data_IF_819823290140
#
_entry.id   IF_819823290140
#
_cell.length_a   1.000
_cell.length_b   1.000
_cell.length_c   1.000
_cell.angle_alpha   90.00
_cell.angle_beta   90.00
_cell.angle_gamma   90.00
#
_symmetry.space_group_name_H-M   'P 1'
#
loop_
_entity.id
_entity.type
_entity.pdbx_description
1 polymer ?
#
# COMPACT_ATOMS: atom_id res chain seq x y z
N UNK A 1 -2.84 19.36 -3.91
CA UNK A 1 -3.98 18.76 -4.78
C UNK A 1 -3.55 17.07 -3.83
N UNK A 2 -4.72 17.16 -3.76
CA UNK A 2 -4.72 15.74 -2.46
C UNK A 2 -4.79 14.61 -3.32
N UNK A 3 -3.86 13.75 -3.12
CA UNK A 3 -3.60 12.39 -4.09
C UNK A 3 -4.69 11.45 -2.89
N UNK A 4 -5.64 11.26 -3.67
CA UNK A 4 -6.27 9.96 -2.39
C UNK A 4 -5.93 8.71 -3.07
N UNK A 5 -6.02 8.01 -1.73
CA UNK A 5 -5.73 6.40 -2.28
C UNK A 5 -6.78 5.66 -3.17
N UNK A 6 -6.41 4.88 -3.50
CA UNK A 6 -7.20 3.98 -4.27
C UNK A 6 -7.19 2.71 -4.40
N UNK A 7 -8.71 1.62 -4.39
CA UNK A 7 -8.83 0.52 -3.93
C UNK A 7 -9.06 -0.02 -5.43
N UNK A 8 -8.57 -1.14 -5.75
CA UNK A 8 -8.71 -1.82 -7.46
C UNK A 8 -8.68 -3.44 -7.05
N UNK A 9 -9.27 -4.08 -7.80
CA UNK A 9 -9.29 -5.86 -8.06
C UNK A 9 -7.94 -6.17 -7.74
N UNK A 10 -7.35 -7.40 -7.21
CA UNK A 10 -6.44 -8.11 -7.32
C UNK A 10 -5.60 -8.25 -8.49
N UNK A 11 -6.45 -8.66 -9.58
CA UNK A 11 -6.03 -8.31 -11.05
C UNK A 11 -5.27 -7.04 -11.54
N UNK A 12 -6.22 -6.13 -11.35
CA UNK A 12 -5.66 -4.56 -11.03
C UNK A 12 -4.18 -4.21 -10.49
N UNK A 13 -4.74 -4.56 -9.45
CA UNK A 13 -3.16 -4.28 -8.28
C UNK A 13 -2.10 -4.81 -8.02
N UNK A 14 -1.91 -6.53 -9.54
CA UNK A 14 -0.62 -7.03 -9.68
C UNK A 14 -0.25 -6.53 -10.65
N UNK A 15 -0.83 -5.92 -11.83
CA UNK A 15 -0.59 -5.38 -13.08
C UNK A 15 0.47 -3.48 -12.79
N UNK A 16 -0.49 -3.42 -11.81
CA UNK A 16 0.35 -2.09 -11.34
C UNK A 16 1.45 -2.15 -10.82
N UNK A 17 1.17 -3.12 -9.76
CA UNK A 17 2.73 -3.64 -8.53
C UNK A 17 3.52 -4.04 -9.80
N UNK A 18 3.73 -4.70 -10.70
CA UNK A 18 4.94 -5.22 -11.38
C UNK A 18 4.91 -3.77 -12.60
N UNK A 19 4.42 -2.99 -12.94
CA UNK A 19 4.84 -1.75 -13.74
C UNK A 19 5.78 -0.92 -12.44
N UNK A 20 4.98 -0.72 -11.61
CA UNK A 20 5.76 0.12 -10.52
C UNK A 20 7.19 0.01 -9.87
N UNK A 21 7.03 -2.00 -10.08
CA UNK A 21 8.59 -2.27 -9.51
C UNK A 21 9.67 -1.94 -10.87
N UNK A 22 9.01 -2.16 -12.11
CA UNK A 22 9.78 -2.09 -13.07
C UNK A 22 10.31 -0.81 -13.10
N UNK A 23 9.48 0.53 -13.30
CA UNK A 23 9.70 1.64 -13.64
C UNK A 23 10.96 2.11 -12.50
N UNK A 24 10.64 1.19 -11.27
CA UNK A 24 11.85 2.02 -10.21
C UNK A 24 13.12 2.49 -10.62
N UNK A 25 13.38 1.44 -11.66
CA UNK A 25 15.17 1.59 -11.78
C UNK A 25 15.10 2.26 -12.63
N UNK A 26 13.84 3.64 -12.87
CA UNK A 26 14.52 4.66 -13.67
C UNK A 26 13.48 6.12 -13.40
N UNK A 27 13.47 5.81 -11.79
CA UNK A 27 12.92 6.68 -11.54
C UNK A 27 13.34 6.91 -9.63
N UNK A 28 13.28 8.03 -9.36
CA UNK A 28 13.65 7.69 -8.05
C UNK A 28 12.62 7.95 -6.61
N UNK A 29 11.66 7.47 -7.26
CA UNK A 29 10.60 6.95 -6.33
C UNK A 29 10.81 5.15 -6.00
N UNK A 30 11.01 4.77 -4.86
CA UNK A 30 10.83 3.38 -4.56
C UNK A 30 9.29 3.15 -3.92
N UNK A 31 9.35 1.69 -4.49
CA UNK A 31 8.14 0.82 -4.24
C UNK A 31 8.27 0.52 -2.78
N UNK A 32 7.15 0.79 -2.13
CA UNK A 32 6.82 -0.20 -0.83
C UNK A 32 5.63 -0.93 -0.60
N UNK A 33 5.52 -2.33 -0.50
CA UNK A 33 4.36 -2.86 -0.48
C UNK A 33 4.30 -3.29 1.12
N UNK A 34 3.02 -3.01 1.53
CA UNK A 34 2.79 -3.35 3.21
C UNK A 34 1.22 -4.13 2.76
N UNK A 35 2.04 -5.99 3.49
CA UNK A 35 1.07 -6.79 3.36
C UNK A 35 0.19 -6.28 4.81
N UNK A 36 -0.77 -6.45 5.19
CA UNK A 36 -1.80 -6.10 6.28
C UNK A 36 -2.93 -7.42 6.06
N UNK A 37 -2.36 -8.05 7.69
CA UNK A 37 -3.09 -9.45 8.21
C UNK A 37 -4.64 -8.73 8.86
N UNK A 38 -5.87 -8.96 8.34
CA UNK A 38 -7.24 -8.28 9.17
C UNK A 38 -7.59 -9.64 8.86
N UNK A 39 -8.83 -9.37 10.24
CA UNK A 39 -10.30 -10.34 10.27
C UNK A 39 -10.81 -10.32 8.84
N UNK A 40 -10.84 -8.63 8.30
CA UNK A 40 -12.08 -8.10 7.39
C UNK A 40 -11.19 -7.40 6.66
N UNK A 41 -10.93 -7.84 5.27
CA UNK A 41 -10.42 -7.07 4.25
C UNK A 41 -10.59 -5.59 4.09
N UNK A 42 -12.10 -6.56 3.63
CA UNK A 42 -12.80 -5.17 2.93
C UNK A 42 -13.22 -3.74 3.71
N UNK A 43 -13.54 -4.26 4.95
CA UNK A 43 -13.63 -3.18 6.07
C UNK A 43 -12.18 -2.14 6.15
N UNK A 44 -11.10 -2.78 6.21
CA UNK A 44 -10.08 -2.80 6.57
C UNK A 44 -9.70 -1.72 5.33
N UNK A 45 -9.79 -2.16 3.92
CA UNK A 45 -9.21 -1.09 2.72
C UNK A 45 -10.67 0.09 2.97
N UNK A 46 -12.05 0.30 3.14
CA UNK A 46 -12.36 0.97 3.27
C UNK A 46 -12.18 1.66 4.77
N UNK A 47 -12.17 1.58 5.87
CA UNK A 47 -11.40 2.59 7.04
C UNK A 47 -10.25 3.36 6.24
N UNK A 48 -8.85 2.70 5.43
CA UNK A 48 -7.40 3.27 5.01
C UNK A 48 -7.94 4.34 4.22
N UNK A 49 -9.34 4.02 2.95
CA UNK A 49 -8.94 4.96 2.05
C UNK A 49 -9.11 6.23 2.18
N UNK A 50 -9.91 7.04 3.44
CA UNK A 50 -10.03 8.27 3.98
C UNK A 50 -8.63 8.52 4.61
N UNK A 51 -7.73 7.84 5.11
CA UNK A 51 -6.60 7.81 5.63
C UNK A 51 -5.35 8.30 4.97
N UNK A 52 -5.06 7.28 4.07
CA UNK A 52 -4.01 7.78 2.98
C UNK A 52 -3.97 8.50 2.33
N UNK A 53 -2.76 9.34 1.77
CA UNK A 53 -3.41 10.52 1.33
C UNK A 53 -2.27 10.74 0.16
N UNK A 54 -1.17 9.52 0.16
CA UNK A 54 0.16 9.48 -0.71
C UNK A 54 0.01 9.23 -1.95
N UNK A 55 -1.55 8.97 -2.60
CA UNK A 55 -1.77 8.02 -3.66
C UNK A 55 -1.69 6.79 -3.83
N UNK A 56 -1.41 6.01 -2.72
CA UNK A 56 -1.48 4.45 -2.69
C UNK A 56 -2.89 4.12 -3.18
N UNK A 57 -2.04 2.94 -3.78
CA UNK A 57 -2.70 1.89 -4.18
C UNK A 57 -3.18 0.39 -3.33
N UNK A 58 -4.87 -0.08 -3.10
CA UNK A 58 -4.70 -0.96 -2.29
C UNK A 58 -5.78 -1.93 -2.73
N UNK A 59 -5.27 -3.18 -2.11
CA UNK A 59 -6.33 -4.39 -2.76
C UNK A 59 -6.76 -5.57 -1.47
N UNK A 60 -7.80 -5.32 -1.07
CA UNK A 60 -8.30 -6.72 -1.21
C UNK A 60 -8.11 -7.96 -1.48
N UNK A 61 -6.63 -8.89 -0.76
CA UNK A 61 -6.13 -10.02 -2.32
C UNK A 61 -6.81 -10.91 -1.64
N UNK A 62 -7.52 -11.14 -0.47
CA UNK A 62 -8.61 -11.81 0.00
C UNK A 62 -9.29 -11.67 1.37
N UNK A 63 -10.04 -12.77 1.91
CA UNK A 63 -11.02 -12.28 2.85
C UNK A 63 -10.10 -11.49 3.87
N UNK A 64 -9.38 -11.91 4.29
CA UNK A 64 -8.15 -11.30 5.36
C UNK A 64 -6.59 -10.82 4.72
N UNK A 65 -6.32 -10.46 3.83
CA UNK A 65 -4.98 -10.02 3.22
C UNK A 65 -5.18 -8.99 2.77
N UNK A 66 -4.70 -7.50 2.92
CA UNK A 66 -4.89 -6.72 2.10
C UNK A 66 -3.37 -5.85 1.65
N UNK A 67 -3.02 -5.74 0.38
CA UNK A 67 -1.70 -5.25 -0.16
C UNK A 67 -1.95 -3.68 -0.33
N UNK A 68 -1.34 -3.16 -0.11
CA UNK A 68 -0.92 -1.66 0.06
C UNK A 68 0.47 -1.29 -0.47
N UNK A 69 0.68 -0.23 -1.92
CA UNK A 69 1.65 -0.15 -2.60
C UNK A 69 1.82 1.53 -2.38
N UNK A 70 3.12 1.48 -2.07
CA UNK A 70 3.75 3.18 -1.84
C UNK A 70 4.36 3.50 -2.60
N UNK A 71 4.60 4.49 -3.25
CA UNK A 71 5.54 5.20 -4.36
C UNK A 71 6.10 6.06 -3.10
N UNK A 72 7.75 6.19 -2.21
CA UNK A 72 7.94 6.82 -1.48
C UNK A 72 9.52 7.50 -2.76
N UNK A 73 9.67 8.80 -2.24
CA UNK A 73 10.92 9.44 -2.13
C UNK A 73 11.90 9.04 -1.09
N UNK A 74 11.28 8.80 -0.05
CA UNK A 74 12.36 8.26 0.85
C UNK A 74 11.59 7.61 1.88
N UNK A 75 12.51 6.99 2.67
CA UNK A 75 12.33 5.51 3.82
C UNK A 75 11.01 6.22 4.74
N UNK A 76 11.64 7.44 5.01
CA UNK A 76 10.65 8.04 6.03
C UNK A 76 8.68 7.75 6.19
N UNK A 77 8.73 8.30 4.79
CA UNK A 77 7.56 8.72 3.64
C UNK A 77 6.42 7.05 3.85
N UNK A 78 7.20 6.12 3.59
CA UNK A 78 6.83 4.93 4.08
C UNK A 78 6.54 4.53 5.37
N UNK A 79 7.38 5.14 6.25
CA UNK A 79 6.94 4.60 7.63
C UNK A 79 6.13 5.36 8.24
N UNK A 80 6.20 6.51 7.86
CA UNK A 80 5.12 7.32 8.21
C UNK A 80 3.70 6.82 7.47
N UNK A 81 3.79 6.52 6.45
CA UNK A 81 2.18 5.88 5.83
C UNK A 81 1.97 4.55 6.89
N UNK A 82 2.42 3.55 7.24
CA UNK A 82 2.48 2.55 7.96
C UNK A 82 2.48 2.56 8.92
N UNK A 83 2.68 3.79 10.08
CA UNK A 83 2.32 4.36 11.17
C UNK A 83 0.66 4.59 10.71
N UNK A 84 0.34 5.04 10.06
CA UNK A 84 -1.06 5.72 9.51
C UNK A 84 -2.04 4.57 9.23
N UNK A 85 -1.45 3.35 9.10
CA UNK A 85 -2.18 1.97 8.79
C UNK A 85 -2.68 1.94 10.39
N UNK A 86 -1.20 1.70 10.77
CA UNK A 86 -1.28 1.00 12.30
C UNK A 86 -2.84 1.39 13.06
N UNK A 87 -2.52 2.84 13.31
CA UNK A 87 -3.44 3.58 13.85
C UNK A 87 -4.95 3.27 13.41
N UNK A 88 -4.70 3.10 12.01
CA UNK A 88 -6.31 3.15 11.64
C UNK A 88 -7.05 1.25 11.94
N UNK A 89 -5.76 0.37 11.93
CA UNK A 89 -6.41 -0.80 12.05
C UNK A 89 -5.32 -1.20 13.70
N UNK A 90 -5.91 -1.17 14.57
CA UNK A 90 -4.70 -1.71 15.48
C UNK A 90 -4.43 -2.76 15.94
N UNK A 91 -5.95 -3.72 15.40
CA UNK A 91 -5.52 -5.25 15.26
C UNK A 91 -5.05 -6.18 14.43
N UNK A 92 -4.32 -5.02 13.12
CA UNK A 92 -4.04 -5.68 11.90
C UNK A 92 -1.97 -5.95 12.32
N UNK A 93 -1.98 -7.14 11.88
CA UNK A 93 -0.67 -7.94 11.48
C UNK A 93 0.43 -6.99 9.98
N UNK A 94 0.98 -6.13 10.34
CA UNK A 94 1.41 -5.48 8.95
C UNK A 94 3.20 -5.48 8.58
N UNK A 95 3.25 -5.89 7.41
CA UNK A 95 4.49 -5.98 7.02
C UNK A 95 5.21 -5.36 5.91
N UNK A 96 6.07 -4.12 6.21
CA UNK A 96 6.33 -3.20 5.34
C UNK A 96 7.67 -3.99 4.06
N UNK A 97 7.50 -3.91 3.17
CA UNK A 97 8.83 -4.41 2.18
C UNK A 97 9.02 -3.14 0.87
N UNK A 98 10.48 -3.30 1.19
CA UNK A 98 11.05 -2.42 -0.44
C UNK A 98 10.73 -3.37 -1.43
N UNK A 99 10.43 -3.10 -2.25
CA UNK A 99 10.26 -4.00 -3.45
C UNK A 99 10.92 -3.27 -4.49
N UNK A 100 11.94 -2.79 -4.97
CA UNK A 100 12.51 -2.05 -5.93
C UNK A 100 13.11 -2.93 -6.41
N UNK A 101 13.12 -2.79 -8.13
CA UNK A 101 13.48 -3.59 -9.21
C UNK A 101 15.13 -3.57 -8.45
N UNK A 102 16.26 -4.67 -8.72
CA UNK A 102 17.80 -4.14 -8.84
C UNK A 102 18.25 -4.68 -10.18
#
# INVERSE_FOLDING_TARGET
MDRTARACAPEVFSTVYRLCVRLSRKTRFVPYLCAIHTPDAERAVQKLLPVLRGGEVLSAMDANLVYVLLLAEHEEQALFAQEQIACALPFADLRLQCVRAE
#
